data_IF_455407968244
#
_entry.id   IF_455407968244
#
_cell.length_a   1.000
_cell.length_b   1.000
_cell.length_c   1.000
_cell.angle_alpha   90.00
_cell.angle_beta   90.00
_cell.angle_gamma   90.00
#
_symmetry.space_group_name_H-M   'P 1'
#
loop_
_entity.id
_entity.type
_entity.pdbx_description
1 polymer ?
#
# COMPACT_ATOMS: atom_id res chain seq x y z
N UNK A 1 0.07 -12.96 11.31
CA UNK A 1 0.15 -11.71 10.64
C UNK A 1 -0.98 -11.66 9.69
N UNK A 2 -1.37 -10.82 10.31
CA UNK A 2 -2.76 -9.69 9.73
C UNK A 2 -2.54 -8.94 8.80
N UNK A 3 -2.51 -9.02 7.53
CA UNK A 3 -1.91 -8.39 6.63
C UNK A 3 -3.43 -7.19 6.26
N UNK A 4 -3.27 -6.47 7.06
CA UNK A 4 -3.75 -4.76 7.45
C UNK A 4 -4.57 -4.97 5.79
N UNK A 5 -5.97 -5.19 5.76
CA UNK A 5 -6.03 -4.37 4.40
C UNK A 5 -5.78 -3.02 4.07
N UNK A 6 -5.10 -2.42 3.58
CA UNK A 6 -4.93 -1.25 2.66
C UNK A 6 -6.30 -0.88 1.62
N UNK A 7 -6.35 0.13 2.10
CA UNK A 7 -7.53 1.19 1.71
C UNK A 7 -7.67 1.03 0.22
N UNK A 8 -6.71 0.45 -0.38
CA UNK A 8 -7.55 -0.33 -1.98
C UNK A 8 -8.40 -1.34 -1.83
N UNK A 9 -8.72 -1.81 -0.57
CA UNK A 9 -9.65 -2.52 -0.62
C UNK A 9 -11.31 -1.87 -0.34
N UNK A 10 -11.00 -1.14 -0.10
CA UNK A 10 -12.55 -0.13 0.37
C UNK A 10 -13.55 0.04 -0.95
N UNK A 11 -12.33 -0.37 -1.87
CA UNK A 11 -13.84 -0.15 -3.00
C UNK A 11 -14.04 -1.36 -3.77
N UNK A 12 -13.74 -2.62 -3.00
CA UNK A 12 -13.87 -3.70 -4.05
C UNK A 12 -14.82 -4.76 -2.87
N UNK A 13 -15.29 -5.58 -3.24
CA UNK A 13 -15.69 -6.29 -2.64
C UNK A 13 -15.36 -8.26 -2.07
N UNK A 14 -14.95 -8.60 -1.47
CA UNK A 14 -14.47 -9.55 -1.68
C UNK A 14 -15.51 -11.02 -1.69
N UNK A 15 -15.65 -11.90 -3.04
CA UNK A 15 -17.00 -12.60 -2.93
C UNK A 15 -16.37 -13.86 -3.39
N UNK A 16 -16.94 -14.75 -1.93
CA UNK A 16 -16.40 -16.33 -2.05
C UNK A 16 -17.37 -16.74 -3.30
N UNK A 17 -16.44 -17.54 -4.32
CA UNK A 17 -17.10 -18.50 -5.03
C UNK A 17 -17.05 -19.72 -4.55
N UNK A 18 -18.30 -20.49 -4.16
CA UNK A 18 -18.06 -21.81 -3.61
C UNK A 18 -17.55 -22.21 -4.73
N UNK A 19 -16.68 -22.89 -5.67
CA UNK A 19 -16.24 -23.64 -6.57
C UNK A 19 -16.38 -25.11 -6.27
N UNK A 20 -17.01 -26.12 -7.33
CA UNK A 20 -17.18 -27.08 -7.12
C UNK A 20 -15.87 -28.02 -6.84
N UNK A 21 -14.85 -27.36 -6.52
CA UNK A 21 -13.47 -28.01 -6.48
C UNK A 21 -12.92 -28.43 -4.90
N UNK A 22 -13.63 -27.42 -3.88
CA UNK A 22 -13.18 -27.27 -2.56
C UNK A 22 -11.36 -26.27 -2.40
N UNK A 23 -11.83 -25.68 -3.22
CA UNK A 23 -10.35 -24.49 -3.56
C UNK A 23 -11.08 -23.40 -3.52
N UNK A 24 -11.68 -22.77 -2.13
CA UNK A 24 -11.72 -21.14 -1.75
C UNK A 24 -11.03 -20.27 -2.32
N UNK A 25 -11.50 -19.65 -4.28
CA UNK A 25 -10.46 -18.91 -4.64
C UNK A 25 -11.47 -17.69 -3.82
N UNK A 26 -11.43 -16.70 -3.04
CA UNK A 26 -11.48 -15.09 -3.08
C UNK A 26 -11.64 -14.78 -4.10
N UNK A 27 -13.08 -14.35 -5.17
CA UNK A 27 -12.78 -13.13 -5.82
C UNK A 27 -13.21 -11.88 -5.72
N UNK A 28 -12.32 -10.78 -5.93
CA UNK A 28 -13.07 -9.22 -5.29
C UNK A 28 -13.78 -8.86 -6.42
N UNK A 29 -14.93 -8.04 -6.07
CA UNK A 29 -15.67 -7.67 -7.13
C UNK A 29 -15.99 -5.84 -7.19
N UNK A 30 -15.08 -5.62 -8.04
CA UNK A 30 -15.40 -3.94 -8.02
C UNK A 30 -16.86 -3.33 -7.87
N UNK A 31 -16.49 -2.06 -7.12
CA UNK A 31 -18.03 -1.46 -6.62
C UNK A 31 -18.29 -0.36 -7.67
N UNK A 32 -17.21 -0.01 -8.62
CA UNK A 32 -17.38 1.01 -8.94
C UNK A 32 -18.15 0.49 -11.03
N UNK A 33 -17.78 -0.55 -11.27
CA UNK A 33 -17.76 -1.26 -12.56
C UNK A 33 -18.60 -2.64 -12.26
N UNK A 34 -18.77 -2.95 -10.98
CA UNK A 34 -18.99 -4.60 -11.11
C UNK A 34 -18.50 -5.84 -11.16
N UNK A 35 -17.21 -5.32 -12.06
CA UNK A 35 -16.43 -6.79 -12.64
C UNK A 35 -16.02 -7.18 -11.25
N UNK A 36 -15.86 -8.58 -11.62
CA UNK A 36 -15.07 -9.50 -10.68
C UNK A 36 -13.96 -10.13 -11.32
N UNK A 37 -13.35 -10.68 -10.93
CA UNK A 37 -11.91 -10.67 -11.05
C UNK A 37 -10.55 -11.26 -9.66
N UNK A 38 -10.04 -12.11 -10.25
CA UNK A 38 -8.70 -12.85 -9.37
C UNK A 38 -7.84 -11.74 -8.87
N UNK A 39 -7.18 -11.86 -7.57
CA UNK A 39 -6.11 -11.14 -7.23
C UNK A 39 -5.95 -10.39 -6.09
N UNK A 40 -4.72 -9.84 -5.51
CA UNK A 40 -4.62 -9.39 -4.22
C UNK A 40 -4.78 -7.47 -4.45
N UNK A 41 -4.09 -6.68 -3.52
CA UNK A 41 -4.25 -4.99 -3.54
C UNK A 41 -3.30 -4.70 -4.90
N UNK A 42 -2.33 -5.27 -5.57
CA UNK A 42 -1.90 -5.14 -6.58
C UNK A 42 -2.67 -5.21 -8.24
N UNK A 43 -3.43 -6.43 -8.18
CA UNK A 43 -4.37 -6.22 -9.49
C UNK A 43 -5.05 -5.29 -8.82
N UNK A 44 -6.26 -5.15 -8.25
CA UNK A 44 -7.33 -4.28 -7.30
C UNK A 44 -6.62 -2.82 -8.20
N UNK A 45 -5.08 -2.26 -7.45
CA UNK A 45 -4.51 -1.17 -7.97
C UNK A 45 -4.55 -0.65 -9.50
N UNK A 46 -4.24 -1.76 -10.24
CA UNK A 46 -4.22 -1.97 -11.50
C UNK A 46 -5.11 -1.68 -12.23
N UNK A 47 -6.26 -2.44 -11.72
CA UNK A 47 -7.68 -2.04 -12.83
C UNK A 47 -8.05 -0.80 -12.15
N UNK A 48 -8.37 0.06 -11.45
CA UNK A 48 -8.63 1.17 -10.30
C UNK A 48 -7.45 2.20 -11.65
N UNK A 49 -6.12 2.09 -11.43
CA UNK A 49 -5.17 3.12 -12.36
C UNK A 49 -5.02 2.68 -14.25
N UNK A 50 -6.34 1.67 -14.55
CA UNK A 50 -5.93 1.51 -15.92
C UNK A 50 -4.96 1.28 -16.81
N UNK A 51 -4.01 0.11 -15.92
CA UNK A 51 -2.88 0.07 -16.52
C UNK A 51 -3.12 -1.15 -17.18
N UNK A 52 -2.17 -0.84 -19.18
CA UNK A 52 -2.41 -2.03 -19.58
C UNK A 52 -1.21 -3.04 -19.70
N UNK A 53 -1.31 -4.12 -20.03
CA UNK A 53 -0.11 -5.51 -19.78
C UNK A 53 -0.28 -6.42 -18.88
N UNK A 54 -0.99 -5.99 -17.88
CA UNK A 54 -1.04 -6.73 -16.42
C UNK A 54 -1.98 -8.09 -15.90
N UNK A 55 -2.60 -8.51 -16.90
CA UNK A 55 -4.10 -9.21 -17.32
C UNK A 55 -4.97 -8.87 -16.56
N UNK A 56 -5.25 -7.58 -16.27
CA UNK A 56 -6.06 -7.50 -15.21
C UNK A 56 -6.76 -6.39 -15.78
N UNK A 57 -8.27 -6.66 -15.71
CA UNK A 57 -9.52 -5.70 -16.54
C UNK A 57 -9.80 -4.33 -16.08
N UNK A 58 -9.40 -3.74 -17.15
CA UNK A 58 -9.87 -1.75 -16.64
C UNK A 58 -11.04 -1.91 -15.66
N UNK A 59 -10.77 -0.77 -15.10
CA UNK A 59 -12.56 -0.43 -14.67
C UNK A 59 -12.96 -0.18 -15.56
N UNK A 60 -13.87 0.02 -15.87
CA UNK A 60 -15.24 0.80 -17.02
C UNK A 60 -16.28 1.73 -16.21
N UNK A 61 -15.96 1.77 -15.30
CA UNK A 61 -16.70 2.62 -14.26
C UNK A 61 -16.79 4.26 -15.19
N UNK A 62 -17.61 5.48 -14.79
CA UNK A 62 -17.68 6.46 -15.10
C UNK A 62 -16.07 7.47 -14.62
N UNK A 63 -15.56 8.41 -15.31
CA UNK A 63 -13.98 8.57 -15.08
C UNK A 63 -14.04 9.61 -13.60
N UNK A 64 -16.05 10.26 -13.07
CA UNK A 64 -16.18 11.10 -12.76
C UNK A 64 -15.86 10.28 -11.08
N UNK A 65 -16.22 8.98 -11.03
CA UNK A 65 -16.30 8.29 -9.75
C UNK A 65 -14.74 7.42 -9.30
N UNK A 66 -13.90 7.26 -10.74
CA UNK A 66 -12.78 6.80 -11.03
C UNK A 66 -11.42 7.66 -10.96
N UNK A 67 -11.59 9.30 -10.71
CA UNK A 67 -10.83 9.71 -10.67
C UNK A 67 -10.18 10.24 -8.85
N UNK A 68 -11.12 10.15 -8.39
CA UNK A 68 -10.75 9.76 -6.69
C UNK A 68 -10.10 8.84 -6.70
N UNK A 69 -10.72 7.49 -6.59
CA UNK A 69 -9.99 6.71 -6.79
C UNK A 69 -8.98 6.07 -7.24
N UNK A 70 -8.72 6.93 -8.17
CA UNK A 70 -6.72 6.96 -9.10
C UNK A 70 -6.11 7.79 -7.98
N UNK A 71 -6.46 8.67 -7.35
CA UNK A 71 -5.91 9.71 -6.97
C UNK A 71 -5.21 9.11 -5.51
N UNK A 72 -6.05 8.53 -4.93
CA UNK A 72 -5.83 7.62 -3.45
C UNK A 72 -4.89 6.31 -4.28
N UNK A 73 -5.07 5.76 -4.97
CA UNK A 73 -4.40 4.68 -5.45
C UNK A 73 -2.55 5.12 -5.90
N UNK A 74 -2.14 6.07 -6.21
CA UNK A 74 -1.36 6.72 -6.45
C UNK A 74 -0.67 7.47 -5.15
N UNK A 75 -1.05 7.66 -4.39
CA UNK A 75 -0.98 8.30 -2.79
C UNK A 75 -0.01 7.02 -2.01
N UNK A 76 -0.74 5.99 -1.94
CA UNK A 76 -0.93 4.46 -1.28
C UNK A 76 0.94 4.44 -1.78
N UNK A 77 1.24 4.58 -3.43
CA UNK A 77 2.60 3.72 -3.92
C UNK A 77 3.29 4.88 -3.40
N UNK A 78 3.01 6.27 -3.22
CA UNK A 78 4.17 7.17 -2.28
C UNK A 78 4.76 7.17 -1.38
N UNK A 79 3.50 7.09 -0.50
CA UNK A 79 3.40 6.64 1.06
C UNK A 79 4.66 5.38 1.37
N UNK A 80 4.34 4.44 0.63
CA UNK A 80 5.27 3.06 0.83
C UNK A 80 6.50 3.53 0.68
N UNK A 81 6.55 4.12 -0.59
CA UNK A 81 8.41 4.72 -1.08
C UNK A 81 8.74 5.49 0.62
N UNK A 82 8.06 6.63 0.58
CA UNK A 82 8.65 7.30 2.00
C UNK A 82 8.94 6.59 3.48
N UNK A 83 8.13 5.74 3.68
CA UNK A 83 7.75 4.79 4.92
C UNK A 83 9.26 4.28 4.85
N UNK A 84 9.60 3.55 4.14
CA UNK A 84 10.42 2.81 3.76
C UNK A 84 12.12 3.39 3.91
N UNK A 85 12.30 5.35 3.56
CA UNK A 85 13.44 5.92 3.45
C UNK A 85 13.54 6.92 5.01
N UNK A 86 12.61 6.31 5.62
CA UNK A 86 12.57 6.86 7.17
C UNK A 86 13.04 5.82 8.00
N UNK A 87 12.40 4.71 7.80
CA UNK A 87 13.18 3.69 8.89
C UNK A 87 14.77 2.96 7.94
N UNK A 88 15.10 3.32 7.61
CA UNK A 88 16.21 3.64 6.96
C UNK A 88 17.66 4.22 7.55
N UNK A 89 16.97 5.58 8.05
CA UNK A 89 17.35 6.76 8.91
C UNK A 89 17.46 6.44 10.27
N UNK A 90 17.22 5.38 10.88
CA UNK A 90 16.80 5.78 11.98
C UNK A 90 17.59 4.43 12.64
N UNK A 91 18.82 4.35 12.20
CA UNK A 91 20.09 3.06 12.97
C UNK A 91 21.70 4.27 12.80
N UNK A 92 21.58 5.11 12.68
CA UNK A 92 22.99 5.96 13.02
C UNK A 92 22.59 7.12 13.77
N UNK A 93 22.78 7.17 15.15
CA UNK A 93 22.02 7.88 16.22
C UNK A 93 22.74 7.92 17.62
N UNK A 94 23.18 6.91 17.73
CA UNK A 94 23.46 6.83 19.64
C UNK A 94 25.02 6.08 19.40
N UNK A 95 26.30 7.05 18.97
CA UNK A 95 27.33 7.11 19.33
C UNK A 95 27.61 8.16 19.90
N UNK A 96 27.34 8.03 21.67
CA UNK A 96 27.76 9.04 23.15
C UNK A 96 29.05 9.48 22.48
N UNK A 97 29.36 10.65 22.32
CA UNK A 97 30.89 11.41 21.73
C UNK A 97 31.17 12.10 23.05
N UNK A 98 31.43 11.49 23.97
CA UNK A 98 31.79 12.18 25.36
C UNK A 98 33.13 13.06 24.72
N UNK A 99 33.20 13.97 24.48
CA UNK A 99 34.26 14.71 24.02
C UNK A 99 34.50 15.74 25.32
N UNK A 100 35.05 15.33 26.73
CA UNK A 100 35.47 15.89 28.19
C UNK A 100 36.44 16.38 27.65
N UNK A 101 36.25 18.06 27.42
CA UNK A 101 37.32 18.97 28.08
C UNK A 101 37.88 19.03 29.10
N UNK A 102 38.67 18.49 29.99
CA UNK A 102 39.02 18.72 31.40
C UNK A 102 40.21 20.34 31.01
N UNK A 103 39.42 20.86 31.63
CA UNK A 103 39.90 22.15 31.66
C UNK A 103 40.28 22.67 33.10
N UNK A 104 41.15 21.77 34.12
CA UNK A 104 41.88 21.98 35.32
C UNK A 104 42.14 23.60 35.38
N UNK A 105 41.25 24.79 35.70
CA UNK A 105 41.91 25.90 36.29
C UNK A 105 41.70 25.40 38.12
N UNK A 106 42.94 26.47 38.55
CA UNK A 106 43.15 25.84 39.82
C UNK A 106 42.36 27.54 40.52
N UNK A 107 42.15 27.62 41.42
CA UNK A 107 41.72 28.60 42.86
C UNK A 107 41.52 27.98 44.49
N UNK A 108 42.28 27.93 45.47
CA UNK A 108 43.30 28.84 46.05
C UNK A 108 43.43 28.21 47.36
#
# INVERSE_FOLDING_TARGET
MTIEKGPECDYVTLVQHEGTDGVKQGKNKCKLCEHVFHGGATRIRLHFLQVFGCGVAKCTAAEDKLEPVKKVMLQLEQDSRKKEQQEAQDQKGNGFSISISISSSSEE
#
